data_IF_224621143298
#
_entry.id   IF_224621143298
#
_cell.length_a   1.000
_cell.length_b   1.000
_cell.length_c   1.000
_cell.angle_alpha   90.00
_cell.angle_beta   90.00
_cell.angle_gamma   90.00
#
_symmetry.space_group_name_H-M   'P 1'
#
loop_
_entity.id
_entity.type
_entity.pdbx_description
1 polymer ?
#
# COMPACT_ATOMS: atom_id res chain seq x y z
N UNK A 1 16.95 -32.22 -31.90
CA UNK A 1 15.94 -31.84 -30.81
C UNK A 1 16.67 -30.66 -29.56
N UNK A 2 16.58 -29.46 -29.89
CA UNK A 2 16.87 -28.39 -28.81
C UNK A 2 16.16 -28.42 -28.29
N UNK A 3 16.12 -28.89 -26.87
CA UNK A 3 15.12 -28.77 -25.76
C UNK A 3 15.67 -27.45 -25.03
N UNK A 4 14.84 -26.25 -25.43
CA UNK A 4 14.98 -25.38 -25.12
C UNK A 4 14.49 -25.07 -23.26
N UNK A 5 15.18 -25.41 -22.46
CA UNK A 5 15.50 -24.77 -20.78
C UNK A 5 14.27 -23.10 -20.93
N UNK A 6 12.88 -23.74 -20.68
CA UNK A 6 12.46 -21.85 -20.23
C UNK A 6 12.74 -21.80 -18.64
N UNK A 7 14.16 -20.96 -18.79
CA UNK A 7 14.07 -20.53 -17.88
C UNK A 7 12.97 -19.42 -16.58
N UNK A 8 12.65 -20.28 -16.03
CA UNK A 8 11.83 -19.51 -14.95
C UNK A 8 12.79 -18.25 -14.06
N UNK A 9 12.45 -16.71 -14.96
CA UNK A 9 12.80 -15.98 -13.76
C UNK A 9 12.87 -16.41 -12.18
N UNK A 10 14.22 -15.96 -11.78
CA UNK A 10 14.13 -16.00 -10.70
C UNK A 10 13.62 -14.97 -9.63
N UNK A 11 12.18 -15.47 -9.21
CA UNK A 11 12.03 -14.52 -8.27
C UNK A 11 12.96 -13.83 -6.96
N UNK A 12 12.80 -12.65 -7.50
CA UNK A 12 13.85 -11.79 -6.00
C UNK A 12 12.98 -11.29 -5.12
N UNK A 13 13.63 -10.81 -4.49
CA UNK A 13 12.97 -11.04 -2.65
C UNK A 13 11.23 -10.14 -2.97
N UNK A 14 10.61 -10.30 -2.22
CA UNK A 14 9.24 -10.10 -1.93
C UNK A 14 8.82 -10.16 -0.66
N UNK A 15 7.86 -9.15 -0.75
CA UNK A 15 7.05 -9.01 1.05
C UNK A 15 5.54 -8.73 0.21
N UNK A 16 4.85 -9.41 1.56
CA UNK A 16 3.05 -9.24 1.45
C UNK A 16 2.33 -8.71 3.02
N UNK A 17 1.10 -7.94 2.44
CA UNK A 17 0.49 -8.10 3.86
C UNK A 17 -1.31 -8.46 3.35
N UNK A 18 -1.39 -8.90 4.63
CA UNK A 18 -2.68 -9.57 3.95
C UNK A 18 -3.69 -8.59 4.99
N UNK A 19 -4.87 -8.29 4.12
CA UNK A 19 -5.48 -7.26 4.61
C UNK A 19 -6.41 -7.69 5.44
N UNK A 20 -6.34 -6.84 7.03
CA UNK A 20 -7.69 -7.03 8.02
C UNK A 20 -8.43 -6.09 8.15
N UNK A 21 -10.04 -6.28 7.63
CA UNK A 21 -11.13 -5.65 8.29
C UNK A 21 -10.97 -4.68 9.17
N UNK A 22 -11.01 -3.34 9.24
CA UNK A 22 -11.11 -2.07 10.39
C UNK A 22 -12.33 -1.30 10.06
N UNK A 23 -12.30 -0.58 11.52
CA UNK A 23 -13.16 0.38 11.46
C UNK A 23 -14.90 -0.46 11.09
N UNK A 24 -14.92 -1.49 11.23
CA UNK A 24 -15.98 -2.17 11.11
C UNK A 24 -16.30 -2.24 9.78
N UNK A 25 -16.01 -2.58 9.35
CA UNK A 25 -15.79 -2.72 7.53
C UNK A 25 -15.65 -4.17 6.96
N UNK A 26 -16.08 -4.39 5.49
CA UNK A 26 -15.95 -6.05 5.58
C UNK A 26 -14.66 -6.13 4.10
N UNK A 27 -13.39 -4.99 4.33
CA UNK A 27 -12.67 -5.27 3.34
C UNK A 27 -11.15 -6.86 3.79
N UNK A 28 -11.10 -7.42 2.66
CA UNK A 28 -10.12 -8.09 2.30
C UNK A 28 -9.80 -8.18 1.27
N UNK A 29 -8.24 -9.02 1.05
CA UNK A 29 -7.21 -9.02 0.69
C UNK A 29 -5.89 -9.17 0.76
N UNK A 30 -4.82 -8.51 -0.65
CA UNK A 30 -3.87 -8.88 -0.46
C UNK A 30 -2.80 -7.57 -1.05
N UNK A 31 -1.70 -7.34 -0.66
CA UNK A 31 -0.79 -6.41 -1.36
C UNK A 31 0.42 -6.80 -1.18
N UNK A 32 1.25 -7.07 -2.58
CA UNK A 32 2.61 -8.36 -2.72
C UNK A 32 3.40 -6.50 -3.32
N UNK A 33 4.33 -6.69 -2.63
CA UNK A 33 5.92 -6.16 -3.06
C UNK A 33 6.85 -7.02 -3.49
N UNK A 34 7.33 -5.82 -4.45
CA UNK A 34 8.36 -6.37 -4.83
C UNK A 34 9.89 -4.98 -5.27
N UNK A 35 10.67 -5.67 -5.58
CA UNK A 35 11.56 -4.49 -6.65
C UNK A 35 12.37 -4.54 -8.01
N UNK A 36 11.70 -3.26 -8.34
CA UNK A 36 12.39 -3.36 -9.80
C UNK A 36 12.83 -2.12 -10.15
N UNK A 37 13.92 -2.19 -10.79
CA UNK A 37 14.86 -1.27 -11.01
C UNK A 37 14.92 -0.26 -10.49
N UNK A 38 15.17 -0.18 -9.50
CA UNK A 38 14.85 0.59 -7.92
C UNK A 38 14.03 0.95 -7.78
N UNK A 39 13.01 0.68 -8.13
CA UNK A 39 11.36 1.30 -7.73
C UNK A 39 11.05 0.19 -6.60
N UNK A 40 10.24 0.58 -6.02
CA UNK A 40 9.12 -0.56 -5.01
C UNK A 40 8.33 -0.82 -6.29
N UNK A 41 7.41 -2.29 -6.67
CA UNK A 41 6.83 -2.42 -7.09
C UNK A 41 5.42 -3.18 -6.22
N UNK A 42 4.33 -2.52 -6.59
CA UNK A 42 3.10 -2.67 -5.31
C UNK A 42 2.05 -3.23 -6.57
N UNK A 43 1.91 -4.55 -6.57
CA UNK A 43 0.00 -5.31 -6.64
C UNK A 43 -0.73 -5.23 -5.53
N UNK A 44 -1.76 -4.95 -5.48
CA UNK A 44 -2.88 -5.15 -4.95
C UNK A 44 -4.75 -5.47 -5.39
N UNK A 45 -4.65 -6.52 -4.76
CA UNK A 45 -5.94 -7.16 -4.72
C UNK A 45 -7.18 -6.72 -3.66
N UNK A 46 -8.10 -6.37 -3.60
CA UNK A 46 -8.92 -5.91 -2.66
C UNK A 46 -10.69 -6.05 -2.94
N UNK A 47 -10.76 -6.51 -2.03
CA UNK A 47 -12.48 -7.04 -2.29
C UNK A 47 -13.14 -6.71 -0.64
N UNK A 48 -14.63 -5.77 -1.16
CA UNK A 48 -15.30 -5.36 0.26
C UNK A 48 -15.24 -3.65 0.08
N UNK A 49 -15.12 -3.29 -0.80
CA UNK A 49 -15.14 -1.67 -0.78
C UNK A 49 -16.17 -0.98 -1.35
N UNK A 50 -16.19 -0.18 -0.90
CA UNK A 50 -17.32 0.98 -1.71
C UNK A 50 -17.34 1.20 -3.08
N UNK A 51 -17.91 0.66 -3.89
CA UNK A 51 -17.41 1.53 -5.17
C UNK A 51 -16.46 3.25 -5.81
N UNK A 52 -15.96 3.32 -5.82
CA UNK A 52 -15.51 5.05 -6.22
C UNK A 52 -13.86 4.96 -5.95
N UNK A 53 -13.06 6.31 -5.51
CA UNK A 53 -11.80 5.80 -5.18
C UNK A 53 -11.29 5.87 -3.84
N UNK A 54 -10.70 4.90 -3.16
CA UNK A 54 -10.00 4.64 -1.67
C UNK A 54 -8.74 5.55 -1.86
N UNK A 55 -8.22 5.81 0.10
CA UNK A 55 -6.97 6.28 0.07
C UNK A 55 -6.14 5.03 0.47
N UNK A 56 -4.73 5.07 -0.21
CA UNK A 56 -4.01 3.95 0.08
C UNK A 56 -2.40 3.77 0.30
N UNK A 57 -2.12 4.12 1.66
CA UNK A 57 -0.80 4.45 1.94
C UNK A 57 -0.12 3.57 2.47
N UNK A 58 0.92 3.17 2.82
CA UNK A 58 1.61 2.82 3.87
C UNK A 58 2.01 4.07 5.00
N UNK A 59 1.70 3.08 6.07
CA UNK A 59 2.02 3.66 7.10
C UNK A 59 3.22 3.22 7.82
N UNK A 60 3.59 4.10 9.12
CA UNK A 60 5.20 4.05 9.29
C UNK A 60 4.80 2.77 10.35
N UNK A 61 4.04 2.67 11.15
CA UNK A 61 4.16 1.16 12.18
C UNK A 61 3.58 -0.01 12.04
N UNK A 62 4.15 -0.88 11.77
CA UNK A 62 3.78 -2.62 11.42
C UNK A 62 2.93 -2.90 12.62
N UNK A 63 1.83 -2.27 13.17
CA UNK A 63 0.86 -2.63 13.90
C UNK A 63 -0.64 -2.33 13.36
N UNK A 64 -1.25 -3.35 13.21
CA UNK A 64 -2.64 -3.09 12.87
C UNK A 64 -3.79 -3.27 13.86
N UNK A 65 -3.37 -3.98 15.08
CA UNK A 65 -4.23 -4.35 16.30
C UNK A 65 -5.02 -3.55 16.77
N UNK A 66 -5.13 -1.63 16.56
CA UNK A 66 -6.24 -0.97 17.05
C UNK A 66 -7.77 -1.37 16.06
N UNK A 67 -8.88 -1.67 16.67
CA UNK A 67 -10.02 -1.63 15.64
C UNK A 67 -10.34 -0.84 14.89
N UNK A 68 -9.87 0.22 14.81
CA UNK A 68 -9.50 1.60 13.71
C UNK A 68 -8.13 2.08 13.00
N UNK A 69 -7.65 0.77 13.53
CA UNK A 69 -5.99 1.14 12.53
C UNK A 69 -5.38 2.01 12.90
N UNK A 70 -5.48 3.06 13.98
CA UNK A 70 -5.10 4.22 14.74
C UNK A 70 -3.46 3.67 15.31
N UNK A 71 -3.50 2.13 15.55
CA UNK A 71 -1.71 1.44 15.98
C UNK A 71 -1.05 2.00 14.78
N UNK A 72 -1.20 1.73 13.54
CA UNK A 72 -0.23 1.92 12.31
C UNK A 72 0.61 3.06 12.12
N UNK A 73 -0.42 4.22 12.76
CA UNK A 73 0.37 5.84 12.88
C UNK A 73 0.20 6.42 11.31
N UNK A 74 1.01 7.40 11.54
CA UNK A 74 1.31 8.43 10.15
C UNK A 74 1.75 7.59 8.97
N UNK A 75 1.44 8.53 7.79
CA UNK A 75 1.89 7.81 6.88
C UNK A 75 3.99 7.12 6.42
N UNK A 76 4.13 6.69 6.52
CA UNK A 76 5.45 6.25 6.12
C UNK A 76 6.37 7.65 5.07
N UNK A 77 7.12 8.05 6.69
CA UNK A 77 7.77 9.50 6.14
C UNK A 77 9.24 9.76 6.17
N UNK A 78 10.01 8.71 5.27
CA UNK A 78 11.24 8.77 5.58
C UNK A 78 11.89 9.77 5.36
N UNK A 79 11.56 10.54 4.40
CA UNK A 79 12.14 11.97 3.70
C UNK A 79 11.74 13.31 4.70
N UNK A 80 10.94 13.48 5.49
CA UNK A 80 10.34 14.20 6.75
C UNK A 80 9.56 15.25 5.29
N UNK A 81 8.67 15.21 4.36
CA UNK A 81 8.17 15.94 3.22
C UNK A 81 6.83 16.08 4.10
N UNK A 82 6.18 16.91 3.07
CA UNK A 82 4.21 17.34 2.98
C UNK A 82 3.76 15.68 2.84
N UNK A 83 2.57 15.77 3.00
CA UNK A 83 1.95 14.75 1.88
C UNK A 83 1.28 15.48 1.31
N UNK A 84 1.46 14.88 -0.05
CA UNK A 84 0.59 15.15 -1.66
C UNK A 84 1.08 14.05 -2.91
N UNK A 85 0.62 14.62 -3.93
CA UNK A 85 0.45 13.47 -5.00
C UNK A 85 1.54 12.77 -5.13
N UNK A 86 1.05 11.14 -5.37
CA UNK A 86 2.15 10.51 -5.48
C UNK A 86 3.44 10.46 -6.65
N UNK A 87 3.17 11.42 -7.76
CA UNK A 87 3.71 11.84 -8.95
C UNK A 87 4.61 12.80 -8.41
N UNK A 88 4.42 13.54 -7.46
CA UNK A 88 4.87 15.01 -7.09
C UNK A 88 6.46 14.59 -6.23
N UNK A 89 6.96 15.93 -6.17
CA UNK A 89 8.34 15.93 -5.26
C UNK A 89 7.92 16.17 -3.65
N UNK A 90 7.23 16.34 -3.56
CA UNK A 90 6.67 16.96 -2.18
C UNK A 90 5.49 16.24 -1.42
N UNK A 91 5.50 14.86 -1.22
CA UNK A 91 5.14 13.97 -0.47
C UNK A 91 5.57 13.06 0.57
N UNK A 92 4.88 12.34 1.43
CA UNK A 92 5.53 11.04 1.86
C UNK A 92 5.45 9.86 0.65
N UNK A 93 7.22 9.22 1.33
CA UNK A 93 7.22 8.22 0.61
C UNK A 93 6.44 7.35 0.29
N UNK A 94 5.62 6.65 1.83
CA UNK A 94 3.72 6.14 1.97
C UNK A 94 2.77 6.38 0.89
N UNK A 95 2.64 7.67 0.04
CA UNK A 95 1.51 8.26 -0.53
C UNK A 95 1.59 7.26 -1.98
N UNK A 96 0.21 6.58 -2.36
CA UNK A 96 0.21 5.79 -3.22
C UNK A 96 -1.26 6.74 -3.83
N UNK A 97 -1.16 6.33 -5.40
CA UNK A 97 -2.61 6.39 -6.22
C UNK A 97 -3.67 5.77 -5.33
N UNK A 98 -4.89 6.54 -5.32
CA UNK A 98 -6.22 6.12 -4.68
C UNK A 98 -6.23 4.63 -5.08
N UNK A 99 -7.33 3.75 -5.15
CA UNK A 99 -7.46 2.47 -4.98
C UNK A 99 -8.76 2.72 -5.81
N UNK A 100 -9.28 2.27 -6.75
CA UNK A 100 -10.30 2.46 -7.72
C UNK A 100 -11.25 1.24 -7.66
N UNK A 101 -11.82 0.92 -6.74
CA UNK A 101 -13.47 -0.04 -6.34
C UNK A 101 -14.11 0.12 -8.20
N UNK A 102 -14.84 -0.79 -8.42
CA UNK A 102 -15.60 -1.23 -9.27
C UNK A 102 -16.83 -1.13 -8.16
N UNK A 103 -18.26 -1.52 -9.63
CA UNK A 103 -19.28 -1.52 -8.84
C UNK A 103 -19.34 -2.87 -8.28
N UNK A 104 -18.61 -3.66 -7.95
CA UNK A 104 -18.51 -5.03 -7.20
C UNK A 104 -17.82 -4.46 -5.54
N UNK A 105 -17.18 -3.88 -5.34
CA UNK A 105 -16.31 -3.47 -4.59
C UNK A 105 -14.99 -3.93 -4.59
N UNK A 106 -14.42 -4.58 -5.79
CA UNK A 106 -13.22 -5.00 -6.12
C UNK A 106 -12.38 -3.80 -6.64
N UNK A 107 -11.43 -3.97 -6.14
CA UNK A 107 -9.79 -3.41 -6.43
C UNK A 107 -9.13 -3.99 -6.65
N UNK A 108 -8.70 -3.74 -8.21
CA UNK A 108 -6.85 -3.63 -8.30
C UNK A 108 -5.75 -3.02 -8.28
N UNK A 109 -4.52 -3.08 -8.26
CA UNK A 109 -3.85 -1.96 -8.20
C UNK A 109 -2.31 -2.54 -8.93
N UNK A 110 -1.46 -1.98 -9.56
CA UNK A 110 -0.17 -2.96 -10.57
C UNK A 110 0.41 -1.16 -10.77
N UNK A 111 1.26 -0.69 -9.64
CA UNK A 111 2.44 0.29 -9.89
C UNK A 111 3.83 0.19 -9.27
N UNK A 112 4.53 0.97 -9.69
CA UNK A 112 5.94 1.13 -9.47
C UNK A 112 6.05 2.36 -8.25
N UNK A 113 6.62 2.31 -7.40
CA UNK A 113 6.85 3.70 -6.27
C UNK A 113 8.47 3.78 -6.12
N UNK A 114 8.33 5.48 -6.88
CA UNK A 114 9.64 5.75 -6.24
C UNK A 114 10.17 5.83 -4.67
N UNK A 115 11.28 5.66 -4.76
CA UNK A 115 12.01 6.48 -3.34
C UNK A 115 11.33 5.29 -2.40
N UNK A 116 10.91 4.33 -2.36
CA UNK A 116 10.72 2.84 -1.21
C UNK A 116 11.61 1.55 -1.81
N UNK A 117 11.76 0.85 -0.75
CA UNK A 117 12.76 -0.45 -0.98
C UNK A 117 11.35 -1.28 0.14
N UNK A 118 12.09 -2.64 0.07
CA UNK A 118 12.04 -3.76 0.95
C UNK A 118 12.88 -3.48 2.79
N UNK A 119 13.64 -3.05 1.84
CA UNK A 119 14.80 -3.10 3.42
C UNK A 119 15.53 -2.15 3.57
N UNK A 120 15.98 -1.56 4.76
CA UNK A 120 16.66 0.09 4.94
C UNK A 120 16.15 0.99 5.73
N UNK A 121 16.31 2.13 5.46
CA UNK A 121 15.73 3.19 5.93
C UNK A 121 14.49 3.42 4.71
N UNK A 122 14.58 3.25 3.86
CA UNK A 122 12.93 3.60 2.85
C UNK A 122 12.44 2.35 2.57
N UNK A 123 12.61 1.07 3.63
CA UNK A 123 12.17 -0.09 3.89
C UNK A 123 11.03 -0.56 4.38
N UNK A 124 10.03 -1.01 3.85
CA UNK A 124 8.45 -1.22 3.87
C UNK A 124 7.88 -2.42 4.88
N UNK A 125 8.90 -2.98 4.80
CA UNK A 125 9.18 -4.63 5.44
C UNK A 125 8.98 -4.22 7.09
N UNK A 126 8.23 -5.09 7.72
CA UNK A 126 7.72 -4.55 9.01
C UNK A 126 6.97 -3.09 9.28
N UNK A 127 6.33 -2.58 8.17
CA UNK A 127 5.46 -1.28 8.59
C UNK A 127 3.70 -1.36 7.85
N UNK A 128 3.42 -1.17 7.69
CA UNK A 128 1.79 -2.00 7.16
C UNK A 128 0.94 -0.70 6.09
N UNK A 129 0.10 -1.45 5.35
CA UNK A 129 -0.65 -0.83 4.44
C UNK A 129 -1.73 -0.99 4.71
N UNK A 130 -2.42 0.40 4.99
CA UNK A 130 -3.41 1.07 5.10
C UNK A 130 -4.70 1.64 3.92
N UNK A 131 -6.07 0.94 4.05
CA UNK A 131 -6.40 1.09 3.13
C UNK A 131 -7.72 2.77 3.94
N UNK A 132 -8.21 3.61 3.29
CA UNK A 132 -9.26 4.59 4.25
C UNK A 132 -10.35 4.15 3.53
N UNK A 133 -11.94 5.00 3.87
CA UNK A 133 -12.94 4.99 3.14
C UNK A 133 -13.16 5.89 2.55
N UNK A 134 -12.67 6.84 1.93
CA UNK A 134 -13.01 7.70 1.21
C UNK A 134 -11.52 8.10 0.16
N UNK A 135 -11.89 8.87 -1.19
CA UNK A 135 -10.42 9.24 -1.40
C UNK A 135 -9.40 10.07 -0.74
N UNK A 136 -8.52 9.83 -1.41
CA UNK A 136 -7.75 10.87 -0.83
C UNK A 136 -7.25 12.09 -2.15
N UNK A 137 -7.28 13.33 -1.18
CA UNK A 137 -7.33 14.19 -2.65
C UNK A 137 -6.57 14.83 -2.72
N UNK A 138 -4.81 14.23 -1.97
CA UNK A 138 -3.80 14.36 -2.82
C UNK A 138 -3.40 15.96 -2.13
N UNK A 139 -4.16 16.58 -1.13
CA UNK A 139 -3.18 17.72 -0.58
C UNK A 139 -3.22 18.57 0.65
N UNK A 140 -4.70 17.73 1.19
CA UNK A 140 -4.94 17.81 2.80
C UNK A 140 -4.22 17.12 3.43
N UNK A 141 -3.27 18.12 4.45
CA UNK A 141 -2.52 17.54 5.64
C UNK A 141 -3.28 16.84 6.95
N UNK A 142 -2.69 15.71 7.16
CA UNK A 142 -1.28 14.81 7.05
C UNK A 142 -1.89 14.17 6.01
N UNK A 143 -2.89 13.54 5.50
CA UNK A 143 -3.66 12.55 4.98
C UNK A 143 -4.74 12.25 3.79
N UNK A 144 -4.53 13.90 3.47
CA UNK A 144 -5.38 14.07 2.20
C UNK A 144 -6.55 13.81 2.67
N UNK A 145 -7.35 13.68 3.32
CA UNK A 145 -9.14 13.73 4.06
C UNK A 145 -9.60 12.80 3.55
N UNK A 146 -8.72 11.56 3.78
CA UNK A 146 -9.15 9.82 3.03
C UNK A 146 -10.16 9.49 4.20
N UNK A 147 -10.21 10.12 5.19
CA UNK A 147 -11.38 9.38 6.64
C UNK A 147 -11.14 7.87 6.94
N UNK A 148 -11.79 7.83 7.28
CA UNK A 148 -11.49 6.11 8.69
C UNK A 148 -10.78 5.17 7.65
N UNK A 149 -9.79 4.52 8.42
CA UNK A 149 -9.00 3.44 8.16
C UNK A 149 -10.12 2.30 8.08
N UNK A 150 -10.29 1.29 7.28
CA UNK A 150 -11.13 0.55 7.16
C UNK A 150 -10.42 -0.80 6.58
N UNK A 151 -8.60 -0.61 6.17
CA UNK A 151 -8.56 -2.18 6.18
C UNK A 151 -7.01 -2.01 6.41
N UNK A 152 -6.31 -2.56 7.11
CA UNK A 152 -4.98 -2.61 7.50
C UNK A 152 -3.96 -3.82 7.49
N UNK A 153 -3.06 -4.03 7.14
CA UNK A 153 -2.11 -5.44 7.06
C UNK A 153 -0.48 -5.29 7.06
N UNK A 154 0.28 -5.78 7.85
CA UNK A 154 1.47 -5.94 8.13
C UNK A 154 2.17 -6.25 6.93
N UNK A 155 3.03 -5.49 6.76
CA UNK A 155 3.75 -6.19 5.57
C UNK A 155 4.97 -6.69 6.25
N UNK A 156 5.24 -8.10 5.89
CA UNK A 156 6.27 -9.35 6.06
C UNK A 156 6.56 -10.03 4.61
N UNK A 157 7.65 -10.21 4.89
CA UNK A 157 8.72 -10.78 3.96
C UNK A 157 8.41 -12.08 4.09
N UNK A 158 8.18 -12.39 2.70
CA UNK A 158 7.81 -13.85 2.15
C UNK A 158 8.82 -15.16 2.15
#
# INVERSE_FOLDING_TARGET
ALLGACATPASGPSASADLLARSGSAVSGKVSFSEAGGKLRVEAQVAGLTPGEHGFHIHEVGDCSAPDASSAKGHFNPAGKAHGHHAGMERHGGDMPNLLANAAGEARFSGEISGLSLGGATGVVGRSVVIHADPDDYKSQPAGNSGKRIACGVIVAD
#
